data_IF_300786544866
#
_entry.id   IF_300786544866
#
_cell.length_a   1.000
_cell.length_b   1.000
_cell.length_c   1.000
_cell.angle_alpha   90.00
_cell.angle_beta   90.00
_cell.angle_gamma   90.00
#
_symmetry.space_group_name_H-M   'P 1'
#
loop_
_entity.id
_entity.type
_entity.pdbx_description
1 polymer ?
#
# COMPACT_ATOMS: atom_id res chain seq x y z
N UNK A 1 -12.08 -14.39 -21.89
CA UNK A 1 -11.86 -14.02 -19.92
C UNK A 1 -12.08 -12.34 -20.07
N UNK A 2 -13.58 -12.30 -19.37
CA UNK A 2 -13.60 -10.73 -19.40
C UNK A 2 -12.73 -10.49 -18.03
N UNK A 3 -11.96 -9.45 -18.14
CA UNK A 3 -11.47 -9.22 -16.87
C UNK A 3 -12.42 -7.85 -16.22
N UNK A 4 -13.10 -8.42 -14.98
CA UNK A 4 -14.11 -7.78 -14.31
C UNK A 4 -13.63 -6.59 -13.86
N UNK A 5 -13.87 -5.56 -13.40
CA UNK A 5 -13.50 -4.24 -13.29
C UNK A 5 -13.37 -4.54 -11.96
N UNK A 6 -12.61 -4.15 -11.29
CA UNK A 6 -12.75 -4.19 -9.49
C UNK A 6 -13.30 -2.81 -9.16
N UNK A 7 -14.04 -2.63 -8.56
CA UNK A 7 -14.12 -1.16 -7.91
C UNK A 7 -14.41 -1.02 -6.64
N UNK A 8 -13.55 -0.35 -5.44
CA UNK A 8 -13.75 0.04 -4.15
C UNK A 8 -15.12 0.59 -3.93
N UNK A 9 -15.63 0.29 -2.94
CA UNK A 9 -16.51 0.95 -2.24
C UNK A 9 -16.44 1.03 -0.83
N UNK A 10 -16.66 2.11 -0.40
CA UNK A 10 -16.57 2.84 0.94
C UNK A 10 -17.58 2.79 1.72
N UNK A 11 -18.32 2.36 2.97
CA UNK A 11 -18.82 3.02 3.97
C UNK A 11 -19.21 4.34 4.78
N UNK A 12 -19.94 4.83 4.53
CA UNK A 12 -20.38 6.02 4.78
C UNK A 12 -21.23 6.11 5.98
N UNK A 13 -21.64 4.82 6.60
CA UNK A 13 -23.22 4.47 7.75
C UNK A 13 -22.15 4.23 8.84
N UNK A 14 -22.67 4.02 9.96
CA UNK A 14 -22.52 3.88 11.30
C UNK A 14 -23.12 2.10 11.13
N UNK A 15 -21.92 1.21 10.62
CA UNK A 15 -21.63 -0.12 10.63
C UNK A 15 -21.64 -0.42 12.03
N UNK A 16 -22.71 -1.02 13.26
CA UNK A 16 -21.95 -1.59 14.29
C UNK A 16 -21.43 -3.27 13.64
N UNK A 17 -20.36 -3.25 13.90
CA UNK A 17 -19.53 -4.60 13.58
C UNK A 17 -17.83 -3.99 14.34
N UNK A 18 -17.78 -4.52 14.95
CA UNK A 18 -16.37 -4.21 15.47
C UNK A 18 -15.10 -4.91 14.17
N UNK A 19 -14.62 -4.29 13.27
CA UNK A 19 -14.06 -5.39 12.41
C UNK A 19 -12.45 -5.21 12.92
N UNK A 20 -12.40 -6.94 13.80
CA UNK A 20 -11.09 -7.53 13.84
C UNK A 20 -10.52 -7.10 12.60
N UNK A 21 -9.71 -6.31 12.30
CA UNK A 21 -8.47 -6.03 11.29
C UNK A 21 -7.44 -5.61 12.11
N UNK A 22 -6.21 -5.45 11.58
CA UNK A 22 -5.09 -4.99 12.08
C UNK A 22 -5.01 -3.87 11.76
N UNK A 23 -4.76 -2.90 12.92
CA UNK A 23 -5.02 -1.53 13.09
C UNK A 23 -4.06 -0.43 11.74
N UNK A 24 -3.44 -1.18 11.38
CA UNK A 24 -2.72 -0.86 10.40
C UNK A 24 -3.30 -0.94 8.72
N UNK A 25 -3.72 -1.83 8.81
CA UNK A 25 -4.28 -2.63 7.27
C UNK A 25 -5.34 -2.11 7.12
N UNK A 26 -5.85 -1.79 5.87
CA UNK A 26 -7.63 -1.15 5.22
C UNK A 26 -8.71 -2.61 5.88
N UNK A 27 -9.69 -2.25 6.55
CA UNK A 27 -10.27 -3.67 6.97
C UNK A 27 -11.44 -3.99 5.76
N UNK A 28 -11.43 -5.24 4.88
CA UNK A 28 -12.85 -5.29 4.11
C UNK A 28 -13.97 -5.81 4.98
N UNK A 29 -14.71 -5.22 4.83
CA UNK A 29 -16.12 -5.81 5.49
C UNK A 29 -17.36 -6.56 4.75
N UNK A 30 -17.29 -6.56 3.72
CA UNK A 30 -18.40 -6.89 2.75
C UNK A 30 -17.93 -7.47 0.77
N UNK A 31 -17.88 -8.15 0.30
CA UNK A 31 -17.67 -8.09 -0.69
C UNK A 31 -19.21 -8.80 -1.55
N UNK A 32 -19.44 -8.40 -2.44
CA UNK A 32 -20.81 -8.09 -3.91
C UNK A 32 -20.15 -8.55 -5.08
N UNK A 33 -20.48 -9.24 -5.55
CA UNK A 33 -20.50 -9.63 -7.20
C UNK A 33 -22.10 -9.78 -7.84
N UNK A 34 -22.13 -8.97 -9.14
CA UNK A 34 -23.15 -9.00 -10.11
C UNK A 34 -22.29 -9.37 -11.34
N UNK A 35 -23.27 -8.96 -12.45
CA UNK A 35 -22.95 -9.90 -13.81
C UNK A 35 -21.89 -9.11 -14.38
N UNK A 36 -21.16 -7.79 -14.04
CA UNK A 36 -20.11 -7.22 -14.88
C UNK A 36 -19.12 -6.80 -13.91
N UNK A 37 -19.12 -6.64 -12.51
CA UNK A 37 -18.35 -6.22 -11.68
C UNK A 37 -18.53 -7.10 -9.94
N UNK A 38 -16.87 -6.60 -9.44
CA UNK A 38 -17.11 -7.49 -7.97
C UNK A 38 -16.73 -6.07 -7.17
N UNK A 39 -17.40 -6.05 -6.41
CA UNK A 39 -17.80 -4.78 -5.79
C UNK A 39 -16.90 -5.08 -3.90
N UNK A 40 -15.76 -4.27 -3.76
CA UNK A 40 -15.78 -4.57 -2.39
C UNK A 40 -15.50 -3.54 -1.58
N UNK A 41 -16.10 -3.73 -0.44
CA UNK A 41 -16.98 -3.17 0.49
C UNK A 41 -15.92 -2.77 1.71
N UNK A 42 -15.35 -1.71 2.03
CA UNK A 42 -13.56 -1.36 2.32
C UNK A 42 -13.96 -0.53 3.41
N UNK A 43 -13.40 0.00 4.60
CA UNK A 43 -12.96 0.75 5.44
C UNK A 43 -12.98 1.88 5.01
N UNK A 44 -13.80 3.17 5.36
CA UNK A 44 -13.05 4.70 5.06
C UNK A 44 -12.27 4.98 5.49
N UNK A 45 -11.16 5.58 5.22
CA UNK A 45 -10.12 6.63 5.46
C UNK A 45 -10.08 7.93 4.54
N UNK A 46 -10.60 8.70 5.29
CA UNK A 46 -10.97 10.12 5.41
C UNK A 46 -9.91 11.23 5.67
N UNK A 47 -8.97 10.74 6.04
CA UNK A 47 -7.24 11.62 6.26
C UNK A 47 -6.74 11.97 4.85
N UNK A 48 -6.87 11.22 4.03
CA UNK A 48 -6.42 11.52 2.91
C UNK A 48 -5.17 9.98 2.52
N UNK A 49 -4.43 10.59 1.53
CA UNK A 49 -3.18 9.78 1.29
C UNK A 49 -2.01 10.30 1.75
N UNK A 50 -1.01 9.67 1.64
CA UNK A 50 0.69 10.18 2.34
C UNK A 50 1.05 10.94 1.14
N UNK A 51 0.39 10.60 -0.35
CA UNK A 51 0.92 11.80 -1.67
C UNK A 51 0.38 13.19 -1.57
N UNK A 52 -0.73 13.66 -0.94
CA UNK A 52 -1.68 14.45 -1.08
C UNK A 52 -0.77 15.35 0.46
N UNK A 53 -0.40 14.68 1.30
CA UNK A 53 -0.12 15.44 2.94
C UNK A 53 1.71 15.90 2.23
N UNK A 54 2.36 15.04 1.63
CA UNK A 54 3.62 15.36 0.82
C UNK A 54 3.28 16.67 -0.15
N UNK A 55 2.69 16.14 -1.19
CA UNK A 55 2.40 17.82 -1.27
C UNK A 55 1.94 18.89 -1.03
N UNK A 56 1.24 18.88 -0.26
CA UNK A 56 0.65 20.14 1.00
C UNK A 56 2.07 20.71 1.78
N UNK A 57 2.47 19.74 2.07
CA UNK A 57 3.64 19.80 3.41
C UNK A 57 4.70 20.21 3.26
N UNK A 58 5.40 19.38 2.05
CA UNK A 58 6.37 20.01 0.87
C UNK A 58 7.42 18.53 1.51
N UNK A 59 7.97 18.75 2.44
CA UNK A 59 8.67 17.87 3.23
C UNK A 59 8.42 17.81 5.03
N UNK A 60 8.83 16.16 4.62
CA UNK A 60 8.49 15.62 6.55
C UNK A 60 9.39 15.57 7.13
N UNK A 61 9.55 16.07 8.43
CA UNK A 61 10.41 15.90 9.10
C UNK A 61 10.87 14.58 9.39
N UNK A 62 12.76 14.25 9.87
CA UNK A 62 12.62 12.88 10.42
C UNK A 62 11.83 12.09 11.29
N UNK A 63 11.62 13.00 12.01
CA UNK A 63 10.53 12.31 13.17
C UNK A 63 8.79 12.38 12.45
N UNK A 64 8.30 12.92 11.51
CA UNK A 64 6.76 12.65 11.18
C UNK A 64 6.96 11.76 10.42
N UNK A 65 8.08 11.70 9.50
CA UNK A 65 8.23 10.45 8.30
C UNK A 65 8.81 9.33 9.36
N UNK A 66 9.42 9.33 10.33
CA UNK A 66 9.66 7.73 11.06
C UNK A 66 8.40 7.32 11.78
N UNK A 67 7.33 8.26 12.07
CA UNK A 67 6.17 7.82 12.74
C UNK A 67 5.26 6.90 11.71
N UNK A 68 5.39 7.73 10.32
CA UNK A 68 4.36 6.95 9.38
C UNK A 68 5.16 5.71 8.88
N UNK A 69 6.10 5.69 8.85
CA UNK A 69 6.93 4.47 8.12
C UNK A 69 6.48 3.65 9.22
N UNK A 70 7.22 3.40 10.50
CA UNK A 70 6.68 2.85 11.65
C UNK A 70 5.56 1.92 11.27
N UNK A 71 4.58 2.67 11.19
CA UNK A 71 2.82 2.01 11.08
C UNK A 71 2.90 0.73 10.33
N UNK A 72 3.69 1.35 9.01
CA UNK A 72 3.94 0.71 7.62
C UNK A 72 4.17 -0.17 8.08
N UNK A 73 5.48 0.06 8.31
CA UNK A 73 6.13 -1.49 8.70
C UNK A 73 5.64 -2.44 9.31
N UNK A 74 4.70 -2.15 10.53
CA UNK A 74 4.25 -2.93 11.26
C UNK A 74 2.99 -3.45 10.38
N UNK A 75 2.48 -2.51 9.39
CA UNK A 75 1.39 -3.05 8.96
C UNK A 75 2.22 -4.32 7.75
N UNK A 76 2.60 -4.35 6.91
CA UNK A 76 3.87 -4.82 6.21
C UNK A 76 4.25 -6.31 7.34
N UNK A 77 4.50 -6.12 8.54
CA UNK A 77 5.15 -7.24 8.59
C UNK A 77 3.73 -8.15 9.42
N UNK A 78 2.96 -7.73 9.66
CA UNK A 78 1.61 -8.43 9.94
C UNK A 78 1.36 -9.20 8.28
N UNK A 79 1.11 -8.73 7.34
CA UNK A 79 0.91 -9.32 6.19
C UNK A 79 1.74 -10.38 5.47
N UNK A 80 3.08 -9.85 5.46
CA UNK A 80 4.16 -10.64 6.01
C UNK A 80 4.16 -12.11 6.61
N UNK A 81 4.11 -11.82 7.76
CA UNK A 81 3.47 -13.17 8.81
C UNK A 81 2.58 -14.49 7.98
N UNK A 82 1.77 -13.35 7.43
CA UNK A 82 0.54 -14.33 6.81
C UNK A 82 1.31 -15.24 5.47
N UNK A 83 1.94 -14.55 4.89
CA UNK A 83 2.63 -14.71 3.51
C UNK A 83 1.77 -13.79 2.57
N UNK A 84 1.66 -12.83 2.65
CA UNK A 84 0.87 -11.68 2.06
C UNK A 84 1.85 -10.86 1.35
N UNK A 85 2.32 -10.16 0.17
CA UNK A 85 2.86 -9.48 -0.21
C UNK A 85 2.33 -8.30 -1.14
N UNK A 86 1.97 -7.11 -0.77
CA UNK A 86 1.70 -5.99 -1.07
C UNK A 86 1.91 -5.81 -2.47
N UNK A 87 3.09 -5.53 -3.00
CA UNK A 87 3.96 -5.37 -4.15
C UNK A 87 3.43 -3.79 -4.85
N UNK A 88 3.37 -3.20 -4.53
CA UNK A 88 2.85 -1.92 -4.79
C UNK A 88 2.78 -0.07 -3.65
N UNK A 89 3.79 -0.60 -2.66
CA UNK A 89 3.78 0.40 -1.76
C UNK A 89 4.41 1.44 -2.30
N UNK A 90 3.25 2.77 -2.45
CA UNK A 90 3.75 4.13 -2.40
C UNK A 90 2.79 5.12 -1.37
N UNK A 91 2.92 6.49 -1.36
CA UNK A 91 2.41 7.51 -1.19
C UNK A 91 0.84 7.78 -1.19
N UNK A 92 0.56 6.80 -2.16
CA UNK A 92 -1.01 6.92 -2.67
C UNK A 92 -1.83 5.40 -1.81
N UNK A 93 -1.19 4.48 -1.08
CA UNK A 93 -1.47 3.52 -1.45
C UNK A 93 -1.42 3.63 0.41
N UNK A 94 -0.72 4.63 1.38
CA UNK A 94 -0.93 5.24 2.59
C UNK A 94 -1.76 5.99 2.98
N UNK A 95 -2.74 5.83 3.54
CA UNK A 95 -4.16 6.04 4.17
C UNK A 95 -4.10 7.11 5.30
N UNK A 96 -4.46 7.63 5.46
CA UNK A 96 -5.00 8.05 7.12
C UNK A 96 -6.28 8.45 7.29
N UNK A 97 -6.62 7.10 8.30
CA UNK A 97 -7.99 6.73 8.58
C UNK A 97 -8.60 8.55 8.87
N UNK A 98 -8.35 9.42 9.69
CA UNK A 98 -9.30 10.40 10.14
C UNK A 98 -8.10 11.63 9.53
N UNK A 99 -8.64 12.98 9.75
CA UNK A 99 -7.86 14.20 9.81
C UNK A 99 -7.42 14.93 11.08
N UNK A 100 -7.49 13.69 12.28
CA UNK A 100 -6.61 14.20 13.44
C UNK A 100 -4.96 14.37 13.08
N UNK A 101 -4.64 14.90 14.41
CA UNK A 101 -2.84 14.54 14.38
C UNK A 101 -2.36 13.02 14.64
N UNK A 102 -3.38 12.24 15.61
CA UNK A 102 -2.88 10.83 15.99
C UNK A 102 -3.65 9.71 14.92
N UNK A 103 -4.32 10.47 13.90
CA UNK A 103 -5.02 9.40 12.97
C UNK A 103 -3.92 8.31 12.62
N UNK A 104 -4.79 7.40 13.10
CA UNK A 104 -3.89 5.79 12.45
C UNK A 104 -3.23 5.88 10.91
N UNK A 105 -2.42 5.15 10.66
CA UNK A 105 -2.18 5.00 9.17
C UNK A 105 -2.58 3.73 8.72
N UNK A 106 -3.02 3.45 7.59
CA UNK A 106 -3.96 2.43 6.93
C UNK A 106 -3.24 1.82 5.46
N UNK A 107 -2.52 0.93 5.54
CA UNK A 107 -2.19 0.58 4.30
C UNK A 107 -3.51 -0.17 3.24
N UNK A 108 -3.43 0.57 2.03
CA UNK A 108 -4.74 0.35 1.35
C UNK A 108 -4.60 -0.43 -0.47
N UNK A 109 -5.19 -1.02 -0.60
CA UNK A 109 -4.95 -1.03 -2.19
C UNK A 109 -3.94 -3.16 -2.35
N UNK A 110 -4.51 -3.84 -1.61
CA UNK A 110 -4.13 -4.92 -2.00
C UNK A 110 -4.52 -5.73 -3.72
N UNK A 111 -4.95 -4.54 -4.73
CA UNK A 111 -5.04 -5.06 -6.30
C UNK A 111 -4.00 -5.95 -6.29
N UNK A 112 -2.89 -5.74 -6.21
CA UNK A 112 -1.34 -6.14 -6.57
C UNK A 112 -0.53 -7.35 -5.82
N UNK A 113 -1.35 -7.47 -4.58
CA UNK A 113 -0.79 -8.40 -3.55
C UNK A 113 -0.72 -9.83 -3.90
N UNK A 114 0.30 -10.51 -3.71
CA UNK A 114 0.29 -12.07 -3.50
C UNK A 114 0.71 -12.63 -2.55
N UNK A 115 0.42 -14.25 -2.46
CA UNK A 115 1.06 -14.75 -1.42
C UNK A 115 2.26 -15.50 -2.02
N UNK A 116 3.28 -15.70 -0.94
CA UNK A 116 4.55 -16.22 -0.90
C UNK A 116 4.63 -17.22 -0.19
N UNK A 117 5.71 -18.37 0.06
CA UNK A 117 5.91 -19.06 1.11
C UNK A 117 7.58 -18.61 1.50
N UNK A 118 7.71 -18.82 2.78
CA UNK A 118 9.21 -18.50 2.71
C UNK A 118 10.09 -19.55 2.54
N UNK A 119 11.16 -19.58 1.92
CA UNK A 119 11.51 -20.47 1.52
C UNK A 119 11.18 -20.85 -0.30
N UNK A 120 10.27 -21.05 -0.62
CA UNK A 120 9.42 -21.45 -2.22
C UNK A 120 10.14 -20.73 -2.95
N UNK A 121 9.59 -21.25 -4.10
CA UNK A 121 9.78 -19.93 -5.51
C UNK A 121 9.89 -19.23 -5.19
N UNK A 122 10.39 -18.01 -5.91
CA UNK A 122 10.31 -16.47 -6.15
C UNK A 122 9.08 -16.61 -6.75
N UNK A 123 8.26 -15.16 -6.69
CA UNK A 123 7.75 -14.38 -7.94
C UNK A 123 8.30 -13.98 -8.79
N UNK A 124 8.18 -14.24 -9.90
CA UNK A 124 8.39 -14.16 -11.57
C UNK A 124 7.87 -12.72 -12.23
N UNK A 125 6.48 -12.44 -11.84
CA UNK A 125 5.81 -10.65 -12.33
C UNK A 125 6.08 -9.47 -12.42
N UNK A 126 6.29 -8.90 -12.98
CA UNK A 126 6.93 -7.74 -13.08
C UNK A 126 5.95 -6.35 -12.73
N UNK A 127 5.55 -6.48 -11.63
CA UNK A 127 3.99 -5.45 -11.13
C UNK A 127 4.98 -4.27 -10.48
N UNK A 128 3.78 -2.91 -10.22
CA UNK A 128 4.16 -2.13 -9.17
C UNK A 128 4.29 -1.07 -10.02
N UNK A 129 4.36 0.27 -9.42
CA UNK A 129 4.48 1.72 -9.85
C UNK A 129 5.72 1.85 -10.22
N UNK A 130 6.11 2.28 -11.50
CA UNK A 130 7.92 2.30 -11.34
C UNK A 130 8.93 3.22 -10.80
N UNK A 131 8.91 3.78 -10.30
CA UNK A 131 9.42 4.61 -9.28
C UNK A 131 9.67 3.99 -8.07
N UNK A 132 9.12 2.98 -7.57
CA UNK A 132 9.06 1.90 -6.55
C UNK A 132 9.70 0.71 -6.56
N UNK A 133 9.46 0.26 -7.25
CA UNK A 133 9.79 -1.18 -8.12
C UNK A 133 11.56 -1.71 -7.41
N UNK A 134 11.33 -2.65 -7.00
CA UNK A 134 12.82 -3.21 -6.97
C UNK A 134 13.80 -4.09 -7.47
N UNK A 135 14.89 -3.80 -7.63
CA UNK A 135 15.78 -4.35 -8.74
C UNK A 135 15.34 -5.41 -8.91
N UNK A 136 15.23 -6.58 -8.12
CA UNK A 136 15.00 -8.25 -8.09
C UNK A 136 13.80 -8.09 -8.36
N UNK A 137 12.54 -7.22 -8.46
CA UNK A 137 11.64 -7.59 -9.29
C UNK A 137 11.64 -7.12 -10.56
N UNK A 138 12.58 -6.65 -10.88
CA UNK A 138 12.95 -6.14 -12.35
C UNK A 138 13.68 -7.30 -13.20
N UNK A 139 14.47 -7.93 -12.37
CA UNK A 139 14.85 -9.78 -12.41
C UNK A 139 14.42 -10.96 -12.01
N UNK A 140 13.12 -10.72 -11.99
CA UNK A 140 11.47 -11.70 -11.98
C UNK A 140 12.10 -12.93 -10.84
N UNK A 141 12.82 -12.49 -10.12
CA UNK A 141 13.50 -13.16 -8.69
C UNK A 141 13.55 -12.49 -7.41
N UNK A 142 12.12 -12.56 -6.82
CA UNK A 142 11.98 -11.52 -5.64
C UNK A 142 10.55 -12.39 -5.13
N UNK A 143 10.80 -11.69 -3.07
CA UNK A 143 9.98 -12.13 -2.20
C UNK A 143 10.00 -10.86 -1.55
N UNK A 144 9.04 -10.78 -0.59
CA UNK A 144 8.49 -9.91 0.64
C UNK A 144 9.60 -8.63 0.58
N UNK A 145 10.81 -8.74 0.62
CA UNK A 145 12.06 -7.74 0.78
C UNK A 145 11.08 -6.43 -0.67
N UNK A 146 11.19 -7.18 -1.08
CA UNK A 146 10.93 -5.60 -2.34
C UNK A 146 9.82 -4.99 -1.84
N UNK A 147 9.01 -5.28 -0.46
CA UNK A 147 7.52 -4.13 -0.44
C UNK A 147 8.87 -3.21 0.77
N UNK A 148 9.72 -3.75 0.93
CA UNK A 148 10.96 -3.23 2.40
C UNK A 148 11.82 -2.14 1.28
N UNK A 149 11.89 -2.61 0.62
CA UNK A 149 12.80 -1.48 -1.13
C UNK A 149 11.35 -0.40 -1.28
N UNK A 150 10.52 -0.97 -1.62
CA UNK A 150 9.75 0.08 -1.85
C UNK A 150 9.18 1.32 -0.97
N UNK A 151 8.86 0.75 0.43
CA UNK A 151 8.82 1.92 1.39
C UNK A 151 10.43 2.58 1.59
N UNK A 152 11.87 2.25 1.97
CA UNK A 152 12.93 2.98 1.45
C UNK A 152 12.68 3.96 0.36
N UNK A 153 12.45 4.08 -1.08
CA UNK A 153 12.03 4.42 -1.89
C UNK A 153 11.29 6.18 -1.21
N UNK A 154 9.62 5.57 -0.63
CA UNK A 154 8.92 6.61 -0.06
C UNK A 154 9.49 7.16 0.93
N UNK A 155 10.10 6.44 1.80
CA UNK A 155 10.94 7.19 2.56
C UNK A 155 11.85 8.64 2.19
N UNK A 156 12.99 8.00 1.01
CA UNK A 156 13.67 8.75 0.44
C UNK A 156 12.88 10.11 0.18
N UNK A 157 12.11 9.77 -0.62
CA UNK A 157 11.25 10.69 -1.64
C UNK A 157 10.19 11.94 -0.22
N UNK A 158 9.93 11.04 0.88
CA UNK A 158 9.25 11.65 1.92
C UNK A 158 10.35 13.05 2.31
N UNK A 159 11.48 12.42 2.42
CA UNK A 159 12.47 13.14 2.88
C UNK A 159 13.20 14.65 2.16
N UNK A 160 13.62 13.62 1.08
CA UNK A 160 14.52 15.10 0.01
C UNK A 160 13.25 15.52 -0.98
N UNK A 161 12.09 15.07 -1.05
CA UNK A 161 11.30 15.57 -1.87
C UNK A 161 11.77 15.37 -3.75
N UNK A 162 12.39 14.56 -4.10
CA UNK A 162 12.59 13.72 -4.95
C UNK A 162 13.16 12.50 -5.23
N UNK A 163 12.76 11.87 -6.25
CA UNK A 163 13.53 10.10 -6.94
C UNK A 163 14.29 10.04 -6.41
N UNK A 164 14.70 8.77 -6.02
CA UNK A 164 16.48 8.62 -5.48
C UNK A 164 16.97 7.68 -7.44
N UNK A 165 15.76 7.14 -8.13
CA UNK A 165 15.81 7.00 -9.67
C UNK A 165 14.75 7.52 -10.30
N UNK A 166 15.38 8.36 -11.55
CA UNK A 166 14.69 9.46 -12.09
C UNK A 166 15.19 9.02 -13.61
N UNK A 167 14.01 9.16 -14.46
CA UNK A 167 14.68 8.05 -15.47
C UNK A 167 13.80 8.91 -16.73
N UNK A 168 13.93 9.09 -17.95
CA UNK A 168 13.54 10.17 -19.24
C UNK A 168 11.78 9.60 -19.51
N UNK A 169 11.75 8.05 -18.99
CA UNK A 169 10.71 6.97 -19.27
C UNK A 169 11.18 6.15 -18.39
N UNK A 170 9.84 4.85 -18.40
CA UNK A 170 9.59 4.12 -17.52
C UNK A 170 10.83 2.70 -17.37
N UNK A 171 11.49 2.83 -18.67
CA UNK A 171 12.39 1.89 -19.20
C UNK A 171 13.92 2.09 -18.75
N UNK A 172 14.15 3.71 -18.67
CA UNK A 172 15.31 4.45 -17.93
C UNK A 172 15.68 4.22 -16.46
#
# INVERSE_FOLDING_TARGET
MLGSRLKPCYCTGPCKGHGLGEPGVVGLREVYEDEEDLHLVMELCQGGDWFEHLIKHGRYTEAEASAVVRSVLEALSYCHSLGIMHRDIKPENIMFEDRSDESCVKLTDFGLAAMFTEGGPPLTEVLGSAYYVAPEVLRESYSKEADIWSLGIVLFIALGGYAPFDGANERE
#
